data_IF_552192058359
#
_entry.id   IF_552192058359
#
_cell.length_a   1.000
_cell.length_b   1.000
_cell.length_c   1.000
_cell.angle_alpha   90.00
_cell.angle_beta   90.00
_cell.angle_gamma   90.00
#
_symmetry.space_group_name_H-M   'P 1'
#
loop_
_entity.id
_entity.type
_entity.pdbx_description
1 polymer ?
#
# COMPACT_ATOMS: atom_id res chain seq x y z
N UNK A 1 -13.99 -33.11 -31.80
CA UNK A 1 -14.59 -32.26 -30.45
C UNK A 1 -14.23 -31.10 -30.93
N UNK A 2 -15.51 -30.28 -30.26
CA UNK A 2 -15.45 -28.88 -30.34
C UNK A 2 -14.35 -28.26 -29.40
N UNK A 3 -13.47 -27.30 -29.93
CA UNK A 3 -12.52 -26.67 -29.31
C UNK A 3 -13.55 -26.09 -28.16
N UNK A 4 -12.37 -26.47 -26.93
CA UNK A 4 -13.23 -25.84 -25.65
C UNK A 4 -13.17 -24.50 -25.67
N UNK A 5 -13.81 -23.44 -25.66
CA UNK A 5 -14.03 -22.00 -25.35
C UNK A 5 -12.92 -21.57 -24.15
N UNK A 6 -12.30 -20.47 -24.44
CA UNK A 6 -11.80 -19.79 -23.59
C UNK A 6 -12.30 -19.42 -22.02
N UNK A 7 -11.70 -20.28 -20.59
CA UNK A 7 -12.43 -19.46 -20.01
C UNK A 7 -12.25 -18.19 -19.31
N UNK A 8 -13.44 -17.37 -19.64
CA UNK A 8 -13.45 -16.10 -19.54
C UNK A 8 -13.25 -16.07 -18.01
N UNK A 9 -12.25 -15.05 -17.25
CA UNK A 9 -11.75 -14.89 -16.26
C UNK A 9 -13.05 -13.99 -15.09
N UNK A 10 -13.46 -14.42 -14.00
CA UNK A 10 -14.18 -14.24 -13.29
C UNK A 10 -13.70 -11.94 -13.25
N UNK A 11 -15.25 -11.70 -12.87
CA UNK A 11 -14.96 -9.92 -13.19
C UNK A 11 -14.15 -9.43 -11.98
N UNK A 12 -14.22 -10.21 -11.08
CA UNK A 12 -14.16 -9.70 -9.56
C UNK A 12 -12.17 -9.40 -9.64
N UNK A 13 -11.82 -10.60 -10.47
CA UNK A 13 -10.15 -10.62 -10.70
C UNK A 13 -9.84 -9.95 -12.28
N UNK A 14 -10.54 -9.49 -12.96
CA UNK A 14 -10.34 -9.70 -14.67
C UNK A 14 -9.45 -7.92 -14.96
N UNK A 15 -8.99 -8.19 -15.69
CA UNK A 15 -8.02 -6.84 -15.83
C UNK A 15 -8.77 -5.41 -16.49
N UNK A 16 -9.57 -5.94 -16.95
CA UNK A 16 -11.02 -5.02 -17.04
C UNK A 16 -11.60 -3.82 -16.11
N UNK A 17 -11.73 -4.93 -14.73
CA UNK A 17 -12.20 -4.09 -13.65
C UNK A 17 -11.25 -3.39 -13.38
N UNK A 18 -9.94 -3.41 -13.19
CA UNK A 18 -9.18 -2.48 -12.81
C UNK A 18 -8.26 -1.58 -13.36
N UNK A 19 -8.60 -1.88 -14.67
CA UNK A 19 -8.61 -0.52 -16.52
C UNK A 19 -9.94 0.29 -15.39
N UNK A 20 -10.99 -0.06 -15.29
CA UNK A 20 -11.91 0.27 -15.19
C UNK A 20 -11.94 1.39 -14.28
N UNK A 21 -11.46 0.74 -13.01
CA UNK A 21 -11.16 1.04 -11.19
C UNK A 21 -9.93 2.49 -11.81
N UNK A 22 -8.86 2.16 -12.01
CA UNK A 22 -7.69 3.29 -12.34
C UNK A 22 -8.33 4.76 -13.41
N UNK A 23 -9.27 4.04 -14.50
CA UNK A 23 -10.01 5.51 -14.74
C UNK A 23 -10.82 6.13 -14.01
N UNK A 24 -11.54 5.63 -13.03
CA UNK A 24 -12.34 6.74 -12.32
C UNK A 24 -11.62 7.02 -11.58
N UNK A 25 -10.52 6.43 -10.56
CA UNK A 25 -9.52 6.86 -9.65
C UNK A 25 -8.87 8.18 -10.53
N UNK A 26 -8.58 8.40 -11.20
CA UNK A 26 -7.94 8.93 -12.07
C UNK A 26 -8.65 10.66 -13.14
N UNK A 27 -10.40 10.28 -12.39
CA UNK A 27 -10.98 11.06 -12.44
C UNK A 27 -11.55 10.98 -14.44
N UNK A 28 -11.38 10.25 -15.40
CA UNK A 28 -12.13 10.20 -16.70
C UNK A 28 -13.50 9.61 -16.62
N UNK A 29 -13.93 9.35 -15.65
CA UNK A 29 -15.36 8.62 -15.60
C UNK A 29 -15.91 8.66 -13.90
N UNK A 30 -16.73 9.66 -14.08
CA UNK A 30 -17.69 10.60 -13.16
C UNK A 30 -19.00 9.71 -12.79
N UNK A 31 -19.47 9.89 -11.30
CA UNK A 31 -20.99 9.67 -11.15
C UNK A 31 -21.48 10.04 -12.09
N UNK A 32 -22.23 10.08 -12.84
CA UNK A 32 -23.34 10.61 -13.77
C UNK A 32 -22.89 10.33 -15.28
N UNK A 33 -21.80 9.96 -15.62
CA UNK A 33 -21.60 9.56 -17.11
C UNK A 33 -22.25 8.44 -17.38
N UNK A 34 -23.07 8.50 -19.14
CA UNK A 34 -23.53 7.45 -19.48
C UNK A 34 -22.59 5.89 -19.99
N UNK A 35 -23.41 5.25 -19.38
CA UNK A 35 -22.48 3.68 -19.33
C UNK A 35 -22.22 3.48 -20.85
N UNK A 36 -23.27 3.98 -21.66
CA UNK A 36 -22.73 3.32 -22.79
C UNK A 36 -21.50 3.98 -23.33
N UNK A 37 -22.00 5.69 -23.65
CA UNK A 37 -20.68 6.17 -23.86
C UNK A 37 -19.06 6.35 -23.34
N UNK A 38 -19.24 5.99 -21.85
CA UNK A 38 -17.91 5.02 -20.81
C UNK A 38 -17.35 3.74 -21.69
N UNK A 39 -18.05 2.92 -21.95
CA UNK A 39 -17.57 1.63 -22.88
C UNK A 39 -17.17 2.03 -24.39
N UNK A 40 -17.68 2.51 -24.64
CA UNK A 40 -17.29 3.71 -26.33
C UNK A 40 -15.96 3.73 -26.00
N UNK A 41 -15.94 5.20 -25.16
CA UNK A 41 -14.85 5.78 -25.38
C UNK A 41 -13.22 4.90 -24.66
N UNK A 42 -13.81 4.35 -23.53
CA UNK A 42 -12.74 3.60 -22.87
C UNK A 42 -12.22 1.99 -22.53
N UNK A 43 -13.65 1.16 -23.25
CA UNK A 43 -13.79 -0.05 -22.80
C UNK A 43 -13.89 -0.90 -24.70
N UNK A 44 -13.95 -0.06 -25.70
CA UNK A 44 -14.60 -0.85 -26.95
C UNK A 44 -12.83 -1.36 -27.61
N UNK A 45 -12.04 -0.32 -27.36
CA UNK A 45 -10.75 -0.59 -27.99
C UNK A 45 -9.90 -1.47 -26.91
N UNK A 46 -10.02 -1.51 -26.32
CA UNK A 46 -9.36 -2.26 -24.55
C UNK A 46 -9.33 -3.84 -25.03
N UNK A 47 -8.23 -4.42 -25.73
CA UNK A 47 -7.77 -5.78 -25.79
C UNK A 47 -8.57 -6.82 -23.96
N UNK A 48 -8.60 -6.38 -22.89
CA UNK A 48 -8.94 -6.30 -21.73
C UNK A 48 -10.59 -6.57 -21.88
N UNK A 49 -11.46 -5.77 -22.54
CA UNK A 49 -12.59 -5.80 -22.63
C UNK A 49 -13.38 -6.76 -23.67
N UNK A 50 -12.34 -7.33 -24.70
CA UNK A 50 -13.21 -8.53 -25.40
C UNK A 50 -13.48 -9.27 -25.25
N UNK A 51 -13.38 -9.74 -23.87
CA UNK A 51 -14.21 -11.05 -23.13
C UNK A 51 -15.40 -10.63 -22.41
N UNK A 52 -15.85 -9.17 -22.36
CA UNK A 52 -16.74 -8.40 -21.59
C UNK A 52 -17.51 -7.78 -22.52
N UNK A 53 -18.49 -8.06 -23.40
CA UNK A 53 -18.91 -7.00 -24.18
C UNK A 53 -19.73 -6.40 -23.31
N UNK A 54 -20.54 -4.95 -24.02
CA UNK A 54 -21.43 -4.11 -23.32
C UNK A 54 -23.00 -4.99 -23.13
N UNK A 55 -23.05 -4.91 -22.01
CA UNK A 55 -24.54 -5.67 -21.60
C UNK A 55 -24.77 -4.84 -20.25
N UNK A 56 -26.31 -5.48 -20.05
CA UNK A 56 -26.96 -5.17 -18.79
C UNK A 56 -25.86 -5.08 -17.06
N UNK A 57 -25.38 -6.14 -17.75
CA UNK A 57 -24.38 -6.93 -16.59
C UNK A 57 -22.99 -5.70 -16.74
N UNK A 58 -22.20 -5.18 -17.25
CA UNK A 58 -21.68 -3.99 -17.43
C UNK A 58 -21.99 -3.00 -16.83
N UNK A 59 -23.48 -2.43 -16.92
CA UNK A 59 -23.99 -1.63 -16.42
C UNK A 59 -24.11 -1.99 -14.68
N UNK A 60 -24.28 -2.60 -14.13
CA UNK A 60 -24.24 -2.84 -12.86
C UNK A 60 -23.24 -3.11 -12.37
N UNK A 61 -22.06 -3.93 -13.30
CA UNK A 61 -20.78 -3.63 -12.55
C UNK A 61 -20.11 -1.92 -12.59
N UNK A 62 -20.17 -1.32 -13.29
CA UNK A 62 -19.95 -0.07 -13.42
C UNK A 62 -20.61 1.14 -12.27
N UNK A 63 -21.82 1.09 -12.11
CA UNK A 63 -22.45 1.19 -11.04
C UNK A 63 -22.00 0.86 -9.80
N UNK A 64 -21.48 -0.28 -9.60
CA UNK A 64 -21.45 -0.63 -8.13
C UNK A 64 -20.00 -0.27 -7.62
N UNK A 65 -19.31 -0.09 -8.86
CA UNK A 65 -17.83 0.64 -9.03
C UNK A 65 -17.70 1.77 -8.54
N UNK A 66 -18.41 2.50 -8.78
CA UNK A 66 -18.39 4.20 -8.90
C UNK A 66 -18.74 4.24 -7.40
N UNK A 67 -20.48 3.64 -6.58
CA UNK A 67 -20.73 3.91 -5.39
C UNK A 67 -19.68 3.19 -4.87
N UNK A 68 -18.83 2.46 -4.87
CA UNK A 68 -17.69 1.64 -3.81
C UNK A 68 -16.42 2.61 -3.54
N UNK A 69 -16.29 2.88 -5.01
CA UNK A 69 -14.94 4.20 -4.71
C UNK A 69 -15.81 5.29 -3.62
N UNK A 70 -16.83 6.05 -4.48
CA UNK A 70 -17.47 7.09 -3.41
C UNK A 70 -17.16 7.02 -2.19
N UNK A 71 -18.04 5.44 -1.41
CA UNK A 71 -18.04 4.97 -0.02
C UNK A 71 -16.66 5.06 0.58
N UNK A 72 -15.91 4.51 0.00
CA UNK A 72 -14.31 4.60 0.17
C UNK A 72 -13.98 6.13 0.57
N UNK A 73 -14.27 6.70 -0.72
CA UNK A 73 -13.37 8.09 -0.38
C UNK A 73 -14.29 9.12 0.96
N UNK A 74 -15.44 8.71 0.85
CA UNK A 74 -16.31 9.52 2.21
C UNK A 74 -15.57 8.59 3.41
N UNK A 75 -15.44 6.69 3.63
CA UNK A 75 -14.47 6.94 4.73
C UNK A 75 -13.88 7.33 4.79
N UNK A 76 -12.44 7.54 3.72
CA UNK A 76 -11.45 7.83 4.43
C UNK A 76 -11.34 9.72 4.63
N UNK A 77 -12.07 9.98 4.17
CA UNK A 77 -12.38 11.17 4.63
C UNK A 77 -12.89 11.51 5.92
N UNK A 78 -13.90 11.25 6.27
CA UNK A 78 -14.32 10.29 7.80
C UNK A 78 -12.89 10.32 8.65
N UNK A 79 -12.53 9.03 8.47
CA UNK A 79 -11.66 8.70 9.06
C UNK A 79 -9.73 9.97 9.73
N UNK A 80 -9.69 10.47 8.54
CA UNK A 80 -8.92 11.66 8.41
C UNK A 80 -9.24 12.60 8.88
N UNK A 81 -10.51 13.24 9.56
CA UNK A 81 -10.95 14.04 10.30
C UNK A 81 -11.30 13.40 11.61
N UNK A 82 -11.14 12.31 11.73
CA UNK A 82 -11.11 11.37 13.39
C UNK A 82 -10.33 11.96 13.65
N UNK A 83 -9.03 10.84 12.88
CA UNK A 83 -8.04 11.65 13.23
C UNK A 83 -7.32 12.73 13.69
N UNK A 84 -7.23 13.71 13.24
CA UNK A 84 -6.74 15.12 13.37
C UNK A 84 -7.51 15.23 14.34
N UNK A 85 -9.00 15.24 14.48
CA UNK A 85 -9.56 15.44 15.94
C UNK A 85 -9.18 14.92 16.97
N UNK A 86 -8.44 13.53 16.95
CA UNK A 86 -8.04 12.50 17.88
C UNK A 86 -6.68 13.11 18.63
N UNK A 87 -6.34 14.02 17.46
CA UNK A 87 -4.73 14.32 17.68
C UNK A 87 -4.85 15.32 18.27
N UNK A 88 -5.76 16.34 18.40
CA UNK A 88 -5.92 17.35 18.99
C UNK A 88 -6.30 17.30 20.27
N UNK A 89 -7.26 16.20 20.85
CA UNK A 89 -7.28 16.02 22.24
C UNK A 89 -5.94 14.65 23.06
N UNK A 90 -5.60 14.63 21.99
CA UNK A 90 -4.48 13.02 22.40
C UNK A 90 -3.40 13.36 21.50
N UNK A 91 -2.14 14.65 22.14
CA UNK A 91 -1.49 15.56 21.88
C UNK A 91 -0.10 14.12 21.45
N UNK A 92 0.46 13.97 20.92
CA UNK A 92 1.49 12.73 20.65
C UNK A 92 2.61 13.19 21.76
N UNK A 93 2.71 12.43 22.53
CA UNK A 93 3.58 12.30 23.99
C UNK A 93 4.88 12.59 23.55
N UNK A 94 5.64 13.54 24.21
CA UNK A 94 7.14 14.57 23.85
C UNK A 94 8.50 13.08 24.21
N UNK A 95 7.45 12.72 25.44
CA UNK A 95 8.35 11.86 26.39
C UNK A 95 8.11 10.38 26.37
N UNK A 96 8.80 9.08 26.15
CA UNK A 96 8.26 7.93 27.22
C UNK A 96 7.91 8.20 28.14
N UNK A 97 7.35 6.64 29.08
CA UNK A 97 7.04 6.18 30.20
C UNK A 97 8.14 6.31 30.95
N UNK A 98 9.37 6.10 30.64
CA UNK A 98 10.45 6.53 31.47
C UNK A 98 11.38 8.29 31.18
N UNK A 99 10.55 8.59 30.56
CA UNK A 99 11.07 10.51 30.79
C UNK A 99 12.05 10.38 30.23
N UNK A 100 12.60 9.34 29.09
CA UNK A 100 13.54 9.83 27.44
C UNK A 100 12.40 10.47 26.24
N UNK A 101 13.14 11.12 25.52
CA UNK A 101 12.58 11.73 24.21
C UNK A 101 11.74 10.08 23.52
N UNK A 102 10.83 10.24 23.04
CA UNK A 102 9.70 9.65 22.10
C UNK A 102 11.29 8.96 20.81
N UNK A 103 11.43 7.64 21.45
CA UNK A 103 11.75 7.09 19.98
C UNK A 103 11.80 7.52 18.74
N UNK A 104 10.84 7.45 18.26
CA UNK A 104 9.89 7.52 17.04
C UNK A 104 10.18 8.61 15.93
N UNK A 105 10.76 9.14 14.99
CA UNK A 105 10.68 10.65 14.83
C UNK A 105 12.12 11.38 15.13
N UNK A 106 12.59 10.69 16.53
CA UNK A 106 13.73 11.25 16.93
C UNK A 106 15.11 11.42 16.05
N UNK A 107 16.03 12.23 15.92
CA UNK A 107 17.40 12.22 14.96
C UNK A 107 18.35 11.07 15.30
N UNK A 108 17.77 10.99 16.45
CA UNK A 108 18.49 9.68 16.86
C UNK A 108 18.20 8.58 16.15
N UNK A 109 16.85 8.01 15.97
CA UNK A 109 16.59 6.78 15.28
C UNK A 109 16.91 7.38 13.44
N UNK A 110 16.62 8.23 13.10
CA UNK A 110 17.30 8.49 11.58
C UNK A 110 18.65 8.18 11.70
N UNK A 111 19.70 8.57 12.60
CA UNK A 111 21.05 8.81 12.67
C UNK A 111 21.51 7.23 12.60
N UNK A 112 20.84 6.33 13.70
CA UNK A 112 20.40 5.12 13.77
C UNK A 112 20.37 4.12 12.63
N UNK A 113 19.48 4.64 11.68
CA UNK A 113 19.31 3.88 10.49
C UNK A 113 20.70 4.32 9.33
N UNK A 114 21.34 5.19 9.31
CA UNK A 114 22.73 5.61 8.82
C UNK A 114 23.52 4.85 9.24
N UNK A 115 23.66 4.37 10.43
CA UNK A 115 24.68 3.75 10.88
C UNK A 115 24.51 1.96 10.43
N UNK A 116 23.26 1.99 10.70
CA UNK A 116 22.62 0.53 10.38
C UNK A 116 22.68 -0.09 8.77
N UNK A 117 22.41 1.09 8.19
CA UNK A 117 22.82 1.19 6.67
C UNK A 117 24.40 0.58 6.28
N UNK A 118 25.19 1.44 6.84
CA UNK A 118 26.85 1.92 6.87
C UNK A 118 27.19 0.45 7.41
N UNK A 119 26.64 -0.48 7.87
CA UNK A 119 27.16 -2.15 8.89
C UNK A 119 27.68 -1.75 10.04
N UNK A 120 27.54 -0.36 10.63
CA UNK A 120 28.39 0.05 11.77
C UNK A 120 27.98 -0.65 13.10
N UNK A 121 26.40 -0.95 12.81
CA UNK A 121 25.89 -2.24 13.89
C UNK A 121 26.62 -3.19 14.35
N UNK A 122 27.51 -3.92 13.37
CA UNK A 122 27.62 -5.53 12.94
C UNK A 122 29.43 -5.21 13.31
N UNK A 123 29.88 -4.10 13.51
CA UNK A 123 31.10 -3.85 13.34
C UNK A 123 31.51 -3.36 14.70
N UNK A 124 30.89 -2.30 15.11
CA UNK A 124 30.98 -1.97 17.10
C UNK A 124 30.07 -2.37 17.70
N UNK A 125 30.32 -2.83 19.33
CA UNK A 125 29.62 -3.15 19.85
C UNK A 125 28.52 -1.72 20.17
N UNK A 126 27.11 -2.57 20.72
CA UNK A 126 26.45 -1.18 21.17
C UNK A 126 26.74 -0.34 21.98
N UNK A 127 27.94 -0.40 22.87
CA UNK A 127 28.48 0.50 23.52
C UNK A 127 29.07 1.57 22.97
N UNK A 128 30.08 1.08 22.54
CA UNK A 128 30.77 1.58 21.70
C UNK A 128 30.00 2.59 20.09
N UNK A 129 29.19 2.22 19.57
CA UNK A 129 27.97 3.00 18.87
C UNK A 129 27.23 4.46 20.01
N UNK A 130 26.91 3.83 20.74
CA UNK A 130 26.18 4.77 21.68
C UNK A 130 26.99 6.18 21.93
N UNK A 131 28.34 5.94 22.30
CA UNK A 131 29.38 6.73 22.23
C UNK A 131 29.55 7.82 21.04
N UNK A 132 29.41 7.10 19.86
CA UNK A 132 30.00 7.91 18.78
C UNK A 132 29.44 8.84 18.62
N UNK A 133 28.17 9.08 19.15
CA UNK A 133 27.03 10.23 18.75
C UNK A 133 26.26 10.98 20.33
N UNK A 134 25.99 12.02 20.49
CA UNK A 134 25.84 12.60 21.05
C UNK A 134 24.04 12.52 21.95
N UNK A 135 23.56 12.52 20.16
CA UNK A 135 22.05 12.31 19.95
C UNK A 135 21.62 10.80 20.78
N UNK A 136 22.81 10.05 20.87
CA UNK A 136 22.69 8.70 21.44
C UNK A 136 22.28 8.39 22.70
N UNK A 137 23.20 9.69 23.66
CA UNK A 137 23.45 9.64 24.85
C UNK A 137 22.15 9.92 25.27
N UNK A 138 21.39 10.71 24.94
CA UNK A 138 20.21 11.17 25.58
C UNK A 138 19.67 9.70 25.59
N UNK A 139 19.57 8.82 25.80
CA UNK A 139 18.94 7.26 25.82
C UNK A 139 20.10 6.35 26.14
N UNK A 140 19.22 6.02 27.29
CA UNK A 140 20.18 4.78 28.10
C UNK A 140 20.98 3.63 27.49
N UNK A 141 21.71 3.36 27.45
CA UNK A 141 22.57 2.54 27.06
C UNK A 141 21.64 0.90 26.80
N UNK A 142 21.07 -0.16 27.61
CA UNK A 142 20.71 -0.38 27.77
C UNK A 142 19.39 -0.71 26.52
N UNK A 143 18.81 0.58 26.65
CA UNK A 143 17.21 0.99 25.75
C UNK A 143 17.57 1.11 24.69
N UNK A 144 18.81 1.77 24.23
CA UNK A 144 19.39 2.13 23.00
C UNK A 144 20.46 1.07 22.03
N UNK A 145 20.67 0.19 23.48
CA UNK A 145 20.81 -1.16 22.39
C UNK A 145 19.37 -2.43 21.91
N UNK A 146 18.27 -2.03 22.79
CA UNK A 146 16.81 -2.83 22.26
C UNK A 146 16.49 -2.17 20.99
N UNK A 147 17.01 -0.16 20.46
CA UNK A 147 16.68 0.65 19.63
C UNK A 147 17.57 -0.53 18.28
N UNK A 148 18.59 -1.00 18.24
CA UNK A 148 19.73 -1.39 17.17
C UNK A 148 18.57 -2.30 16.85
N UNK A 149 17.79 -3.18 17.87
CA UNK A 149 17.43 -4.43 17.40
C UNK A 149 16.31 -4.42 17.02
N UNK A 150 15.78 -3.27 17.47
CA UNK A 150 14.53 -3.02 16.70
C UNK A 150 14.50 -2.41 15.48
N UNK A 151 15.07 -1.78 14.99
CA UNK A 151 15.45 -1.17 13.90
C UNK A 151 15.62 -2.38 12.89
N UNK A 152 17.08 -3.54 13.18
CA UNK A 152 17.10 -4.55 12.26
C UNK A 152 16.01 -5.26 11.94
N UNK A 153 15.10 -5.45 12.97
CA UNK A 153 14.08 -6.82 12.74
C UNK A 153 13.21 -5.58 11.83
N UNK A 154 13.10 -4.39 12.03
CA UNK A 154 12.34 -3.45 10.87
C UNK A 154 12.56 -3.38 9.83
N UNK A 155 13.53 -3.38 9.30
CA UNK A 155 13.96 -3.48 7.92
C UNK A 155 14.25 -5.03 7.44
N UNK A 156 14.54 -5.89 8.20
CA UNK A 156 14.49 -7.64 7.63
C UNK A 156 12.59 -7.88 7.26
N UNK A 157 11.81 -7.08 8.31
CA UNK A 157 10.44 -7.16 8.09
C UNK A 157 9.92 -6.43 6.83
N UNK A 158 10.81 -4.98 6.53
CA UNK A 158 10.39 -4.37 5.50
C UNK A 158 10.81 -4.77 4.05
N UNK A 159 11.78 -5.50 4.29
CA UNK A 159 12.63 -6.25 3.14
C UNK A 159 11.27 -7.66 2.45
N UNK A 160 10.85 -8.40 3.84
CA UNK A 160 10.06 -9.41 3.46
C UNK A 160 8.81 -9.74 3.11
N UNK A 161 7.61 -8.02 3.16
CA UNK A 161 6.46 -7.56 3.21
C UNK A 161 7.12 -6.62 1.56
N UNK A 162 8.06 -6.41 1.31
CA UNK A 162 8.36 -5.71 -0.35
C UNK A 162 8.69 -7.27 -1.08
N UNK A 163 9.24 -8.23 -0.70
CA UNK A 163 9.53 -9.70 -1.40
C UNK A 163 7.88 -10.48 -1.43
N UNK A 164 7.33 -10.34 -0.25
CA UNK A 164 5.90 -10.88 -0.47
C UNK A 164 4.69 -9.91 -1.43
N UNK A 165 4.84 -8.45 -1.68
CA UNK A 165 3.83 -7.89 -2.37
C UNK A 165 4.75 -8.44 -3.78
N UNK A 166 5.64 -8.36 -4.02
CA UNK A 166 6.52 -8.67 -5.34
C UNK A 166 5.71 -10.01 -5.67
N UNK A 167 5.54 -11.39 -5.38
CA UNK A 167 5.31 -12.77 -5.44
C UNK A 167 3.99 -12.40 -5.13
N UNK A 168 3.14 -11.57 -4.67
CA UNK A 168 1.35 -11.54 -5.11
C UNK A 168 1.68 -10.37 -6.58
N UNK A 169 2.16 -9.43 -6.78
CA UNK A 169 2.11 -9.17 -8.04
C UNK A 169 2.16 -9.76 -9.41
N UNK A 170 3.58 -10.74 -9.19
CA UNK A 170 3.53 -11.84 -9.81
C UNK A 170 2.66 -12.97 -10.07
N UNK A 171 2.16 -13.29 -9.38
CA UNK A 171 1.07 -14.26 -8.82
C UNK A 171 -0.53 -13.69 -9.51
N UNK A 172 -0.62 -12.54 -9.46
CA UNK A 172 -1.54 -11.22 -10.42
C UNK A 172 -1.11 -11.92 -11.75
N UNK A 173 -0.09 -11.29 -12.57
CA UNK A 173 0.52 -11.60 -13.10
C UNK A 173 0.19 -12.73 -14.49
N UNK A 174 0.57 -13.79 -13.86
CA UNK A 174 1.10 -15.03 -14.60
C UNK A 174 -0.50 -15.41 -14.34
N UNK A 175 -1.35 -15.22 -13.25
CA UNK A 175 -2.68 -15.30 -13.78
C UNK A 175 -3.44 -14.62 -14.80
N UNK A 176 -2.92 -13.39 -14.57
CA UNK A 176 -3.41 -12.15 -15.87
C UNK A 176 -3.27 -13.12 -17.37
N UNK A 177 -1.69 -13.16 -17.50
CA UNK A 177 -1.27 -13.60 -18.28
C UNK A 177 -2.03 -15.48 -19.19
N UNK A 178 -1.98 -16.12 -18.35
CA UNK A 178 -3.13 -17.46 -18.40
C UNK A 178 -4.02 -17.66 -18.91
N UNK A 179 -5.29 -16.07 -18.44
CA UNK A 179 -6.58 -15.57 -19.50
C UNK A 179 -6.22 -14.88 -21.09
N UNK A 180 -5.36 -14.47 -20.77
CA UNK A 180 -5.12 -13.82 -22.29
C UNK A 180 -4.78 -14.65 -23.40
N UNK A 181 -4.04 -16.07 -22.95
CA UNK A 181 -3.78 -17.22 -23.58
C UNK A 181 -4.51 -18.54 -23.96
N UNK A 182 -5.24 -18.14 -23.66
CA UNK A 182 -6.19 -19.24 -23.73
C UNK A 182 -7.48 -18.86 -24.19
#
# INVERSE_FOLDING_TARGET
MPPKKPKVPPWKDSPARTLLYNLIADGQIEDGDDPKEVYDTHCKDADEFKPYPFSDTFIGRLKRLLLRIKEKDSQSARDATALVHDRQIFAQPTQDVWGEPMWQGSVAQEKLMDDIEAGKHLELLPRFLHATRDEYKVYALERFRDRIYQECKKMKREAFLFDKTEKKREKQLAKLKKYNLA
#
